data_IF_564569767409
#
_entry.id   IF_564569767409
#
_cell.length_a   1.000
_cell.length_b   1.000
_cell.length_c   1.000
_cell.angle_alpha   90.00
_cell.angle_beta   90.00
_cell.angle_gamma   90.00
#
_symmetry.space_group_name_H-M   'P 1'
#
loop_
_entity.id
_entity.type
_entity.pdbx_description
1 polymer ?
#
# COMPACT_ATOMS: atom_id res chain seq x y z
N UNK A 1 6.06 -6.66 -32.99
CA UNK A 1 5.10 -7.62 -32.01
C UNK A 1 5.14 -7.24 -30.68
N UNK A 2 7.08 -7.01 -30.04
CA UNK A 2 7.74 -6.73 -28.77
C UNK A 2 7.00 -5.30 -28.31
N UNK A 3 6.98 -4.52 -28.77
CA UNK A 3 6.52 -2.81 -28.37
C UNK A 3 4.90 -2.74 -28.14
N UNK A 4 3.65 -3.64 -28.82
CA UNK A 4 2.01 -4.30 -28.39
C UNK A 4 2.37 -5.12 -26.92
N UNK A 5 3.16 -6.30 -27.14
CA UNK A 5 3.09 -6.64 -25.49
C UNK A 5 3.89 -5.79 -24.40
N UNK A 6 4.48 -5.20 -24.64
CA UNK A 6 5.38 -4.22 -23.43
C UNK A 6 4.36 -3.40 -22.75
N UNK A 7 3.41 -2.85 -23.85
CA UNK A 7 2.57 -1.76 -23.51
C UNK A 7 0.83 -2.34 -22.83
N UNK A 8 0.91 -3.40 -23.63
CA UNK A 8 -0.26 -4.31 -22.41
C UNK A 8 0.33 -4.82 -21.32
N UNK A 9 1.84 -5.04 -20.94
CA UNK A 9 2.07 -5.16 -19.47
C UNK A 9 2.08 -4.02 -18.70
N UNK A 10 2.42 -3.13 -19.56
CA UNK A 10 2.02 -1.72 -18.64
C UNK A 10 0.76 -1.46 -18.33
N UNK A 11 -0.01 -1.84 -19.26
CA UNK A 11 -1.41 -1.59 -18.85
C UNK A 11 -1.99 -2.46 -17.62
N UNK A 12 -1.47 -3.66 -18.00
CA UNK A 12 -1.59 -4.62 -16.63
C UNK A 12 -1.21 -4.46 -15.62
N UNK A 13 -0.15 -3.77 -14.77
CA UNK A 13 0.66 -3.25 -13.99
C UNK A 13 -0.26 -2.11 -13.20
N UNK A 14 -0.93 -1.62 -13.94
CA UNK A 14 -1.35 -0.14 -13.94
C UNK A 14 -2.77 -0.20 -13.65
N UNK A 15 -3.55 -1.26 -14.11
CA UNK A 15 -4.70 -1.96 -13.70
C UNK A 15 -4.78 -2.57 -12.42
N UNK A 16 -3.58 -3.08 -12.43
CA UNK A 16 -3.81 -3.71 -10.66
C UNK A 16 -3.25 -2.68 -9.44
N UNK A 17 -2.27 -1.41 -9.94
CA UNK A 17 -2.31 -0.44 -9.12
C UNK A 17 -3.69 0.44 -8.58
N UNK A 18 -4.44 0.22 -9.38
CA UNK A 18 -5.28 1.18 -9.79
C UNK A 18 -6.44 0.31 -8.88
N UNK A 19 -6.41 -1.32 -9.26
CA UNK A 19 -7.70 -2.17 -7.75
C UNK A 19 -7.27 -1.99 -6.83
N UNK A 20 -5.72 -2.39 -6.59
CA UNK A 20 -5.15 -2.26 -5.25
C UNK A 20 -6.00 -0.84 -4.80
N UNK A 21 -5.02 0.60 -5.36
CA UNK A 21 -5.24 1.71 -4.51
C UNK A 21 -6.97 1.87 -4.29
N UNK A 22 -8.03 1.56 -5.27
CA UNK A 22 -9.19 1.27 -4.90
C UNK A 22 -9.57 0.38 -3.34
N UNK A 23 -9.34 -0.55 -3.05
CA UNK A 23 -8.96 -1.49 -2.40
C UNK A 23 -8.71 -1.05 -1.16
N UNK A 24 -7.67 -0.14 -0.93
CA UNK A 24 -6.91 0.33 0.06
C UNK A 24 -8.36 1.40 0.86
N UNK A 25 -8.74 2.92 -0.25
CA UNK A 25 -9.57 3.33 -0.08
C UNK A 25 -10.88 2.81 0.78
N UNK A 26 -11.84 1.85 -0.19
CA UNK A 26 -12.87 1.20 0.43
C UNK A 26 -12.40 0.30 1.68
N UNK A 27 -11.06 -0.29 2.18
CA UNK A 27 -11.46 -0.80 3.25
C UNK A 27 -11.04 0.25 4.33
N UNK A 28 -10.04 1.33 3.73
CA UNK A 28 -10.20 2.69 4.97
C UNK A 28 -11.58 3.07 5.13
N UNK A 29 -12.27 3.26 4.67
CA UNK A 29 -14.19 3.70 4.83
C UNK A 29 -14.99 2.48 5.27
N UNK A 30 -14.45 1.14 5.12
CA UNK A 30 -15.53 0.61 6.13
C UNK A 30 -15.02 0.38 7.72
N UNK A 31 -13.57 0.56 7.52
CA UNK A 31 -13.00 0.88 9.17
C UNK A 31 -13.99 1.81 10.13
N UNK A 32 -14.77 3.28 8.95
CA UNK A 32 -15.14 3.83 9.83
C UNK A 32 -17.07 3.60 10.37
N UNK A 33 -17.31 2.36 10.02
CA UNK A 33 -18.36 1.85 10.54
C UNK A 33 -18.30 1.20 11.71
N UNK A 34 -19.74 0.72 11.95
CA UNK A 34 -19.98 -0.21 12.53
C UNK A 34 -19.82 -1.60 12.36
N UNK A 35 -18.67 -2.15 12.85
CA UNK A 35 -17.92 -3.62 12.75
C UNK A 35 -17.93 -4.09 13.81
N UNK A 36 -17.48 -5.73 13.89
CA UNK A 36 -17.48 -6.54 14.48
C UNK A 36 -16.15 -6.40 14.94
N UNK A 37 -15.93 -7.02 15.99
CA UNK A 37 -13.97 -7.32 16.11
C UNK A 37 -13.82 -8.03 15.19
N UNK A 38 -14.60 -9.52 14.92
CA UNK A 38 -13.61 -10.47 14.00
C UNK A 38 -13.44 -9.35 12.41
N UNK A 39 -14.39 -8.87 12.05
CA UNK A 39 -14.78 -8.17 10.69
C UNK A 39 -13.68 -7.15 10.56
N UNK A 40 -13.72 -6.43 11.86
CA UNK A 40 -12.40 -5.25 11.94
C UNK A 40 -11.21 -5.63 11.72
N UNK A 41 -10.72 -6.89 12.55
CA UNK A 41 -9.27 -7.77 12.37
C UNK A 41 -9.27 -8.09 11.11
N UNK A 42 -10.30 -8.88 10.48
CA UNK A 42 -10.06 -9.13 9.07
C UNK A 42 -9.90 -7.77 8.13
N UNK A 43 -10.62 -7.15 8.05
CA UNK A 43 -10.04 -5.61 7.16
C UNK A 43 -8.83 -5.35 7.65
N UNK A 44 -8.34 -4.54 8.78
CA UNK A 44 -7.33 -4.48 8.74
C UNK A 44 -6.08 -5.50 8.53
N UNK A 45 -6.03 -7.02 8.95
CA UNK A 45 -5.25 -7.87 7.96
C UNK A 45 -4.80 -7.39 6.06
N UNK A 46 -6.13 -7.44 5.62
CA UNK A 46 -6.96 -7.12 4.22
C UNK A 46 -6.28 -6.27 3.73
N UNK A 47 -6.39 -5.04 4.78
CA UNK A 47 -5.39 -3.64 4.32
C UNK A 47 -4.06 -3.54 4.16
N UNK A 48 -3.43 -4.07 5.21
CA UNK A 48 -1.53 -4.46 5.33
C UNK A 48 -1.45 -5.34 4.00
N UNK A 49 -1.92 -6.32 3.72
CA UNK A 49 -1.81 -6.92 2.60
C UNK A 49 -1.72 -6.13 1.29
N UNK A 50 -3.10 -5.33 0.89
CA UNK A 50 -2.85 -4.51 -0.10
C UNK A 50 -1.87 -3.81 -0.51
N UNK A 51 -1.70 -2.72 0.77
CA UNK A 51 -0.47 -2.08 1.17
C UNK A 51 0.96 -2.50 0.44
N UNK A 52 1.03 -3.56 0.63
CA UNK A 52 2.81 -4.07 0.76
C UNK A 52 2.79 -4.50 -0.63
N UNK A 53 1.27 -5.12 -1.19
CA UNK A 53 1.31 -5.78 -2.57
C UNK A 53 1.59 -4.32 -3.71
N UNK A 54 0.91 -3.46 -2.83
CA UNK A 54 1.01 -1.89 -3.84
C UNK A 54 2.19 -1.59 -4.02
N UNK A 55 2.62 -1.25 -2.46
CA UNK A 55 4.49 -0.82 -2.61
C UNK A 55 5.36 -1.81 -3.68
N UNK A 56 4.99 -3.17 -3.22
CA UNK A 56 5.87 -4.08 -4.41
C UNK A 56 5.49 -3.78 -5.68
N UNK A 57 4.69 -3.81 -6.20
CA UNK A 57 3.88 -3.25 -7.75
C UNK A 57 4.75 -1.75 -7.82
N UNK A 58 4.90 -1.19 -6.91
CA UNK A 58 4.95 0.24 -7.83
C UNK A 58 6.12 0.44 -7.57
N UNK A 59 7.66 -0.79 -6.70
CA UNK A 59 8.54 -0.43 -7.32
C UNK A 59 9.29 -1.16 -8.28
N UNK A 60 8.73 -2.31 -8.62
CA UNK A 60 8.79 -3.09 -10.22
C UNK A 60 8.13 -1.91 -11.19
N UNK A 61 7.17 -1.21 -10.79
CA UNK A 61 6.52 -0.13 -12.34
C UNK A 61 7.26 0.60 -12.55
N UNK A 62 7.50 1.55 -11.58
CA UNK A 62 8.09 3.02 -11.36
C UNK A 62 9.32 2.78 -10.39
N UNK A 63 10.53 2.76 -11.14
CA UNK A 63 11.73 2.89 -10.66
C UNK A 63 12.15 3.63 -9.93
N UNK A 64 10.93 5.31 -10.02
CA UNK A 64 11.26 6.47 -9.42
C UNK A 64 9.82 6.61 -8.59
N UNK A 65 10.26 6.17 -7.36
CA UNK A 65 8.49 6.53 -6.52
C UNK A 65 8.21 8.28 -6.54
N UNK A 66 7.01 8.20 -7.12
CA UNK A 66 6.14 9.39 -6.99
C UNK A 66 5.42 9.16 -5.61
N UNK A 67 6.17 9.29 -4.14
CA UNK A 67 5.79 9.32 -3.30
C UNK A 67 5.69 11.03 -2.82
N UNK A 68 5.32 11.27 -1.77
CA UNK A 68 5.23 12.31 -1.11
C UNK A 68 6.82 12.65 -0.67
N UNK A 69 7.78 13.35 -1.11
CA UNK A 69 8.93 13.44 -0.75
C UNK A 69 9.51 13.94 0.58
N UNK A 70 9.26 12.08 0.77
CA UNK A 70 10.52 12.06 2.06
C UNK A 70 11.71 12.03 2.30
N UNK A 71 12.56 13.32 1.46
CA UNK A 71 13.80 13.41 1.70
C UNK A 71 13.35 12.98 3.36
N UNK A 72 14.78 12.96 3.96
CA UNK A 72 15.14 12.65 5.30
C UNK A 72 13.80 12.25 6.66
N UNK A 73 13.58 10.57 7.38
CA UNK A 73 14.37 11.00 8.38
C UNK A 73 13.00 10.34 9.12
N UNK A 74 11.73 9.29 8.73
CA UNK A 74 11.00 8.69 9.23
C UNK A 74 11.31 6.77 10.09
N UNK A 75 12.44 6.39 9.37
CA UNK A 75 13.16 5.25 9.79
C UNK A 75 13.84 5.29 10.87
N UNK A 76 13.98 5.81 11.31
CA UNK A 76 14.15 6.23 13.70
C UNK A 76 13.64 6.87 13.85
N UNK A 77 12.44 6.51 14.59
CA UNK A 77 11.84 6.91 15.74
C UNK A 77 11.03 5.64 16.42
N UNK A 78 11.61 4.53 16.40
CA UNK A 78 10.94 3.45 17.32
C UNK A 78 12.33 2.67 17.82
N UNK A 79 12.63 3.08 18.77
CA UNK A 79 13.74 2.54 19.64
C UNK A 79 14.03 3.42 21.28
N UNK A 80 14.02 2.32 22.15
CA UNK A 80 14.15 2.91 23.52
C UNK A 80 13.88 4.69 23.46
N UNK A 81 12.71 5.15 24.17
CA UNK A 81 13.15 4.94 25.91
C UNK A 81 11.90 4.60 26.57
N UNK A 82 11.70 3.59 26.82
CA UNK A 82 10.45 3.38 28.43
C UNK A 82 12.10 2.70 29.71
N UNK A 83 12.73 3.91 30.70
CA UNK A 83 12.87 3.59 31.73
C UNK A 83 13.89 4.88 32.35
N UNK A 84 13.56 5.22 33.64
CA UNK A 84 14.13 5.98 34.46
C UNK A 84 13.43 7.78 34.78
N UNK A 85 13.76 7.24 35.90
CA UNK A 85 12.75 8.44 36.91
C UNK A 85 11.76 8.54 37.34
#
# INVERSE_FOLDING_TARGET
MEDIVSTMAIDEKLARIRARTSNIRRYRRLLKTELTDLERNFILKRLSEEEAALAELSDETFPFHVGPRAHNGWAKLDLREGSHG
#
